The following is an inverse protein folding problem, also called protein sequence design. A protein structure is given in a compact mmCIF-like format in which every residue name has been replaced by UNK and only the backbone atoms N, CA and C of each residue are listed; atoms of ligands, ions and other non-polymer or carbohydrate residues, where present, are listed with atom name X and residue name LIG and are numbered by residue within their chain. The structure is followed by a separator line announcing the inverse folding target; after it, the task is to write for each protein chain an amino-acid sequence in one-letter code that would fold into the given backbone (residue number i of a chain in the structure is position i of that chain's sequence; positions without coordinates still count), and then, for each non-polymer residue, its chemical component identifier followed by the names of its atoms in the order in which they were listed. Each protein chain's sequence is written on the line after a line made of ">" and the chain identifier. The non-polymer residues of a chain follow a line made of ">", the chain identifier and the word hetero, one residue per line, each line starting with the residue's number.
data_IF_798189972990
#
_entry.id   IF_798189972990
#
_cell.length_a   1.000
_cell.length_b   1.000
_cell.length_c   1.000
_cell.angle_alpha   90.00
_cell.angle_beta   90.00
_cell.angle_gamma   90.00
#
_symmetry.space_group_name_H-M   'P 1'
#
loop_
_entity.id
_entity.type
_entity.pdbx_description
1 polymer ?
#
# COMPACT_ATOMS: atom_id res chain seq x y z
N UNK A 1 8.89 28.89 -15.86
CA UNK A 1 8.47 27.81 -15.93
C UNK A 1 8.05 27.22 -14.72
N UNK A 2 6.87 27.12 -14.33
CA UNK A 2 5.82 27.01 -12.98
C UNK A 2 5.95 25.09 -13.23
N UNK A 3 6.44 24.37 -12.61
CA UNK A 3 6.36 22.90 -12.18
C UNK A 3 4.68 23.18 -11.00
N UNK A 4 3.42 22.88 -11.67
CA UNK A 4 2.77 22.87 -10.63
C UNK A 4 2.35 22.14 -9.30
N UNK A 5 2.29 22.75 -7.86
CA UNK A 5 2.23 22.03 -7.31
C UNK A 5 1.18 21.04 -7.26
N UNK A 6 1.25 19.55 -7.35
CA UNK A 6 0.14 19.06 -6.96
C UNK A 6 -0.12 19.21 -5.35
N UNK A 7 -0.53 19.85 -5.13
CA UNK A 7 -0.34 19.85 -3.46
C UNK A 7 -2.04 18.10 -3.79
N UNK A 8 -1.32 17.20 -3.42
CA UNK A 8 -2.00 16.81 -2.64
C UNK A 8 -2.64 17.20 -1.38
N UNK A 9 -3.73 17.65 -1.37
CA UNK A 9 -4.85 18.22 -0.35
C UNK A 9 -4.95 16.59 0.98
N UNK A 10 -4.06 16.30 1.44
CA UNK A 10 -4.06 15.35 2.51
C UNK A 10 -5.33 16.53 3.51
N UNK A 11 -6.37 15.54 2.90
CA UNK A 11 -7.62 16.41 4.06
C UNK A 11 -7.00 15.88 5.36
N UNK A 12 -6.51 16.49 6.12
CA UNK A 12 -6.40 16.60 7.76
C UNK A 12 -7.87 15.92 8.43
N UNK A 13 -8.28 14.62 8.75
CA UNK A 13 -9.43 14.15 9.24
C UNK A 13 -8.74 13.54 10.71
N UNK A 14 -8.82 15.21 11.17
CA UNK A 14 -8.43 15.07 12.74
C UNK A 14 -10.21 14.92 13.01
N UNK A 15 -10.52 13.53 13.16
CA UNK A 15 -11.58 12.85 13.42
C UNK A 15 -12.00 13.17 14.74
N UNK A 16 -12.41 13.88 15.40
CA UNK A 16 -12.57 13.98 16.93
C UNK A 16 -14.08 13.88 17.12
N UNK A 17 -14.78 12.85 18.29
CA UNK A 17 -15.91 12.66 18.62
C UNK A 17 -16.56 13.22 20.03
N UNK A 18 -17.78 13.20 19.73
CA UNK A 18 -18.28 13.85 20.65
C UNK A 18 -18.84 12.44 21.55
N UNK A 19 -18.98 12.76 23.37
CA UNK A 19 -19.74 12.53 23.75
C UNK A 19 -20.66 11.49 23.90
N UNK A 20 -21.61 11.90 22.91
CA UNK A 20 -22.56 11.10 22.10
C UNK A 20 -22.16 9.80 21.17
N UNK A 21 -21.12 10.42 20.29
CA UNK A 21 -20.55 9.05 19.38
C UNK A 21 -19.62 8.25 20.40
N UNK A 22 -18.84 8.49 20.93
CA UNK A 22 -18.19 7.86 21.95
C UNK A 22 -18.89 6.73 22.78
N UNK A 23 -20.28 7.44 23.08
CA UNK A 23 -21.23 6.39 24.12
C UNK A 23 -21.68 5.45 22.95
N UNK A 24 -22.13 5.60 22.09
CA UNK A 24 -22.82 4.87 21.08
C UNK A 24 -21.39 3.48 20.52
N UNK A 25 -20.23 4.26 20.44
CA UNK A 25 -18.91 3.03 19.91
C UNK A 25 -19.10 2.16 21.05
N UNK A 26 -19.03 2.59 22.04
CA UNK A 26 -19.09 1.33 23.19
C UNK A 26 -20.12 1.13 23.93
N UNK A 27 -21.25 1.19 23.49
CA UNK A 27 -22.46 1.05 23.80
C UNK A 27 -23.15 1.11 25.26
N UNK A 28 -22.51 2.68 25.78
CA UNK A 28 -22.55 2.76 27.44
C UNK A 28 -23.23 3.71 27.42
N UNK A 29 -23.64 4.59 28.38
CA UNK A 29 -24.17 5.72 28.84
C UNK A 29 -23.64 6.66 28.64
N UNK A 30 -23.72 7.86 28.17
CA UNK A 30 -22.96 9.17 28.11
C UNK A 30 -22.10 9.73 29.27
N UNK A 31 -22.98 9.48 30.57
CA UNK A 31 -22.52 9.47 32.03
C UNK A 31 -21.25 8.89 32.30
N UNK A 32 -21.19 7.34 32.12
CA UNK A 32 -19.83 6.61 31.71
C UNK A 32 -18.44 7.23 31.33
N UNK A 33 -19.09 7.51 29.91
CA UNK A 33 -18.06 8.26 29.28
C UNK A 33 -17.46 9.62 29.80
N UNK A 34 -17.96 10.45 30.65
CA UNK A 34 -17.71 11.34 31.26
C UNK A 34 -16.87 11.06 32.83
N UNK A 35 -17.58 9.74 33.28
CA UNK A 35 -16.77 10.08 34.79
C UNK A 35 -15.22 8.88 33.66
N UNK A 36 -15.29 7.95 32.59
CA UNK A 36 -14.21 7.90 32.24
C UNK A 36 -12.95 8.66 31.90
N UNK A 37 -13.56 9.89 31.01
CA UNK A 37 -12.31 10.95 30.74
C UNK A 37 -12.16 12.00 31.63
N UNK A 38 -13.12 11.36 33.22
CA UNK A 38 -12.91 12.32 34.27
C UNK A 38 -11.49 11.84 35.26
N UNK A 39 -11.83 10.37 35.56
CA UNK A 39 -10.95 9.30 36.20
C UNK A 39 -9.35 9.19 35.47
N UNK A 40 -9.80 8.80 33.89
CA UNK A 40 -7.89 9.21 32.97
C UNK A 40 -7.89 10.12 32.39
N UNK A 41 -8.22 10.82 33.00
CA UNK A 41 -7.73 12.31 32.21
C UNK A 41 -6.16 12.36 31.97
N UNK A 42 -5.31 12.14 32.83
CA UNK A 42 -3.66 11.80 33.04
C UNK A 42 -3.44 11.47 31.45
N UNK A 43 -4.71 10.35 30.58
CA UNK A 43 -4.13 9.19 29.53
C UNK A 43 -4.69 10.40 28.44
N UNK A 44 -5.29 11.22 28.13
CA UNK A 44 -6.03 11.64 27.39
C UNK A 44 -5.94 13.25 27.51
N UNK A 45 -6.09 13.67 25.69
CA UNK A 45 -6.29 15.45 25.75
C UNK A 45 -6.75 15.62 26.22
N UNK A 46 -6.14 17.29 26.69
CA UNK A 46 -7.45 17.73 27.72
C UNK A 46 -8.65 18.31 27.16
N UNK A 47 -8.29 18.27 26.10
CA UNK A 47 -10.39 18.51 24.96
C UNK A 47 -11.14 17.15 25.92
N UNK A 48 -10.96 16.12 25.89
CA UNK A 48 -11.28 15.13 26.46
C UNK A 48 -12.39 15.62 28.02
N UNK A 49 -11.16 16.41 28.85
CA UNK A 49 -12.18 16.14 29.80
C UNK A 49 -11.86 17.96 30.35
N UNK A 50 -12.26 19.28 29.00
CA UNK A 50 -12.22 20.37 29.67
C UNK A 50 -12.89 21.16 30.42
N UNK A 51 -12.47 22.19 31.10
CA UNK A 51 -13.13 23.19 32.05
C UNK A 51 -14.87 23.04 31.77
N UNK A 52 -15.61 23.16 32.66
CA UNK A 52 -16.98 23.15 33.04
C UNK A 52 -18.16 24.51 31.91
N UNK A 53 -18.53 23.83 31.31
CA UNK A 53 -19.09 24.62 30.08
C UNK A 53 -18.57 24.69 28.63
N UNK A 54 -17.67 23.87 28.49
CA UNK A 54 -16.63 23.65 27.28
C UNK A 54 -17.35 21.97 26.75
N UNK A 55 -17.61 21.80 25.52
CA UNK A 55 -17.84 20.62 25.12
C UNK A 55 -16.72 20.02 25.26
N UNK A 56 -17.06 18.69 25.67
CA UNK A 56 -15.65 17.12 25.31
C UNK A 56 -15.73 16.69 24.21
N UNK A 57 -14.61 16.74 23.50
CA UNK A 57 -13.70 16.08 22.07
C UNK A 57 -13.01 15.04 22.08
N UNK A 58 -12.72 14.01 21.75
CA UNK A 58 -12.21 12.92 22.06
C UNK A 58 -11.09 12.56 20.70
N UNK A 59 -10.23 12.57 20.51
CA UNK A 59 -9.45 11.83 19.28
C UNK A 59 -9.55 10.58 19.25
N UNK A 60 -8.79 10.01 18.09
CA UNK A 60 -8.56 8.65 18.03
C UNK A 60 -7.71 7.65 19.22
N UNK A 61 -6.45 8.58 19.07
CA UNK A 61 -6.09 8.13 20.98
C UNK A 61 -6.60 8.09 21.66
N UNK A 62 -7.15 9.44 21.71
CA UNK A 62 -8.07 8.88 23.30
C UNK A 62 -9.34 7.68 23.55
N UNK A 63 -10.05 7.53 22.12
CA UNK A 63 -10.62 6.14 21.76
C UNK A 63 -9.75 4.80 22.08
N UNK A 64 -8.52 5.10 22.40
CA UNK A 64 -7.89 3.60 21.87
C UNK A 64 -7.34 3.48 23.59
N UNK A 65 -7.17 4.46 24.39
CA UNK A 65 -7.50 4.47 25.90
C UNK A 65 -8.66 3.96 26.22
N UNK A 66 -9.66 4.75 25.85
CA UNK A 66 -10.88 4.48 26.17
C UNK A 66 -11.31 3.34 26.08
N UNK A 67 -11.17 2.76 25.20
CA UNK A 67 -11.31 0.63 24.93
C UNK A 67 -10.61 -0.21 25.83
N UNK A 68 -9.31 0.05 25.96
CA UNK A 68 -8.67 -0.17 27.20
C UNK A 68 -9.20 0.29 28.75
N UNK A 69 -9.65 0.72 28.68
CA UNK A 69 -10.90 1.72 30.12
C UNK A 69 -12.16 0.14 29.80
N UNK A 70 -12.66 0.61 28.69
CA UNK A 70 -14.15 0.08 28.64
C UNK A 70 -13.90 -1.73 28.65
N UNK A 71 -12.87 -2.25 28.61
CA UNK A 71 -12.92 -3.40 28.80
C UNK A 71 -12.19 -4.41 30.02
N UNK A 72 -11.42 -3.48 30.96
CA UNK A 72 -11.37 -3.60 32.61
C UNK A 72 -12.49 -3.15 33.24
N UNK A 73 -13.28 -2.32 32.83
CA UNK A 73 -14.69 -1.87 33.19
C UNK A 73 -15.58 -2.41 34.01
N UNK A 74 -15.84 -2.77 35.25
CA UNK A 74 -16.82 -3.53 35.80
C UNK A 74 -17.64 -2.63 36.79
N UNK A 75 -18.31 -3.24 37.77
CA UNK A 75 -19.38 -2.61 38.24
C UNK A 75 -19.01 -1.66 39.37
N UNK A 76 -17.87 -2.43 39.91
CA UNK A 76 -16.93 -2.00 40.68
C UNK A 76 -15.38 -1.63 40.63
N UNK A 77 -15.26 -0.61 39.55
CA UNK A 77 -13.92 -0.44 38.85
C UNK A 77 -12.78 -0.54 39.87
N UNK A 78 -11.47 -1.33 39.56
CA UNK A 78 -10.64 -0.67 40.16
C UNK A 78 -9.40 0.23 39.26
N UNK A 79 -9.99 1.18 39.22
CA UNK A 79 -9.33 2.82 39.05
C UNK A 79 -7.67 1.97 38.92
N UNK A 80 -7.08 1.66 40.04
CA UNK A 80 -5.98 1.82 40.25
C UNK A 80 -4.81 0.63 39.55
N UNK A 81 -5.57 -0.39 39.11
CA UNK A 81 -5.50 -1.49 38.39
C UNK A 81 -5.54 -1.03 36.74
N UNK A 82 -6.43 -0.30 36.35
CA UNK A 82 -6.49 0.15 35.01
C UNK A 82 -5.56 0.97 34.81
N UNK A 83 -5.43 1.69 36.11
CA UNK A 83 -4.22 3.10 35.40
C UNK A 83 -2.96 2.36 35.30
N UNK A 84 -2.46 1.27 35.86
CA UNK A 84 -1.36 0.42 36.03
C UNK A 84 -0.92 0.00 34.56
N UNK A 85 -1.98 -0.80 34.00
CA UNK A 85 -2.10 -1.02 32.64
C UNK A 85 -2.18 0.25 31.66
N UNK A 86 -2.15 1.31 31.86
CA UNK A 86 -2.52 2.23 30.70
C UNK A 86 -0.80 3.10 30.85
N UNK A 87 0.14 2.83 32.80
CA UNK A 87 0.78 3.64 32.22
C UNK A 87 2.50 2.47 31.78
N UNK A 88 1.74 1.05 31.74
CA UNK A 88 2.55 0.12 31.42
C UNK A 88 2.02 -0.12 29.35
N UNK A 89 1.89 1.23 28.90
CA UNK A 89 1.05 0.93 27.22
C UNK A 89 0.58 0.07 26.78
N UNK A 90 -0.43 -0.63 27.99
CA UNK A 90 -1.11 -2.06 27.42
C UNK A 90 -2.38 -1.66 26.62
N UNK A 91 -2.49 -0.35 26.69
CA UNK A 91 -3.57 0.05 25.46
C UNK A 91 -3.17 0.14 24.03
N UNK A 92 -2.14 0.16 23.42
CA UNK A 92 -1.24 0.20 22.88
C UNK A 92 -1.34 -1.81 22.36
N UNK A 93 -1.82 -2.76 22.74
CA UNK A 93 -1.99 -4.09 22.50
C UNK A 93 -3.18 -4.28 21.93
N UNK A 94 -3.07 -5.29 21.28
CA UNK A 94 -4.26 -6.22 20.82
C UNK A 94 -5.68 -6.92 21.88
N UNK A 95 -6.55 -6.31 22.04
CA UNK A 95 -7.61 -5.83 21.09
C UNK A 95 -7.87 -4.67 20.86
N UNK A 96 -7.15 -3.55 21.54
CA UNK A 96 -7.96 -1.94 21.74
C UNK A 96 -7.73 -1.48 20.42
N UNK A 97 -6.47 -1.88 19.36
CA UNK A 97 -6.46 -1.13 17.95
C UNK A 97 -7.89 -1.50 17.17
N UNK A 98 -8.55 -2.43 17.71
CA UNK A 98 -9.97 -2.93 16.48
C UNK A 98 -10.82 -1.35 16.71
N UNK A 99 -10.66 -1.16 17.95
CA UNK A 99 -11.77 0.20 18.14
C UNK A 99 -11.65 1.21 17.14
N UNK A 100 -10.23 1.72 16.87
CA UNK A 100 -9.72 2.12 15.98
C UNK A 100 -9.51 2.47 14.80
N UNK A 101 -9.42 0.80 14.32
CA UNK A 101 -9.39 0.39 12.70
C UNK A 101 -10.69 0.64 11.83
N UNK A 102 -11.39 1.16 12.39
CA UNK A 102 -12.83 1.83 11.61
C UNK A 102 -12.35 3.48 11.47
N UNK A 103 -11.55 3.68 12.21
CA UNK A 103 -11.61 5.55 12.53
C UNK A 103 -10.27 6.14 12.00
N UNK A 104 -9.33 4.77 11.98
CA UNK A 104 -7.93 5.46 11.43
C UNK A 104 -7.87 6.01 10.09
N UNK A 105 -7.37 7.11 9.47
CA UNK A 105 -7.73 7.53 7.96
C UNK A 105 -6.18 6.01 7.32
N UNK A 106 -6.54 5.48 6.46
CA UNK A 106 -5.57 5.14 5.17
C UNK A 106 -4.43 5.68 5.27
N UNK A 107 -4.27 6.90 5.06
CA UNK A 107 -2.89 7.12 4.91
C UNK A 107 -3.33 8.93 5.69
N UNK A 108 -2.14 8.68 6.85
CA UNK A 108 -2.02 9.33 7.57
C UNK A 108 -0.28 10.04 7.85
N UNK A 109 -0.70 11.65 8.26
CA UNK A 109 0.75 11.98 8.73
C UNK A 109 1.96 11.29 9.18
N UNK A 110 3.49 11.51 8.96
CA UNK A 110 4.33 10.31 9.48
C UNK A 110 4.13 11.27 10.60
N UNK A 111 4.25 9.69 12.02
CA UNK A 111 4.63 10.23 13.26
C UNK A 111 5.64 11.06 13.50
N UNK A 112 5.91 11.59 14.30
CA UNK A 112 6.74 12.34 14.65
C UNK A 112 8.32 11.48 15.69
N UNK A 113 8.30 10.52 15.73
CA UNK A 113 9.27 9.34 16.32
C UNK A 113 8.75 7.87 14.74
N UNK A 114 9.78 7.80 14.31
CA UNK A 114 9.61 6.64 13.02
C UNK A 114 10.23 5.36 13.62
N UNK A 115 11.20 5.43 15.32
CA UNK A 115 11.50 4.37 15.62
C UNK A 115 10.44 2.96 15.73
N UNK A 116 10.79 2.16 14.91
CA UNK A 116 9.64 1.11 15.29
C UNK A 116 8.39 0.83 14.44
N UNK A 117 7.90 1.92 13.56
CA UNK A 117 6.90 2.72 12.63
C UNK A 117 7.41 1.91 11.66
N UNK A 118 8.64 1.40 10.81
CA UNK A 118 8.79 0.75 9.53
C UNK A 118 8.45 -0.57 10.03
N UNK A 119 7.64 -1.15 11.10
CA UNK A 119 7.50 -2.32 11.27
C UNK A 119 5.96 -2.43 10.64
N UNK A 120 5.19 -2.00 10.87
CA UNK A 120 3.89 -1.69 10.31
C UNK A 120 3.16 -0.96 9.67
N UNK A 121 4.65 0.12 8.94
CA UNK A 121 4.09 0.95 8.34
C UNK A 121 5.36 1.79 7.54
N UNK A 122 4.93 2.12 6.19
CA UNK A 122 6.61 3.27 5.17
C UNK A 122 5.39 4.15 4.92
N UNK A 123 6.75 5.43 4.76
CA UNK A 123 6.45 6.86 4.12
C UNK A 123 6.11 6.72 2.89
N UNK A 124 5.33 7.08 2.41
CA UNK A 124 5.12 7.69 0.84
C UNK A 124 6.26 8.94 0.49
N UNK A 125 6.33 9.05 -0.81
CA UNK A 125 7.45 10.02 -1.32
C UNK A 125 8.49 10.60 -0.09
N UNK A 126 8.69 10.15 0.80
CA UNK A 126 10.06 10.28 1.42
C UNK A 126 11.08 9.57 1.60
N UNK A 127 11.64 8.36 1.53
CA UNK A 127 12.48 7.10 0.85
C UNK A 127 12.21 6.86 -0.22
N UNK A 128 11.40 6.50 -1.00
CA UNK A 128 11.36 6.15 -2.26
C UNK A 128 11.36 6.92 -3.50
N UNK A 129 12.31 6.34 -4.37
CA UNK A 129 13.17 7.24 -5.52
C UNK A 129 11.59 7.08 -6.41
N UNK A 130 10.16 7.32 -5.91
CA UNK A 130 9.01 7.60 -6.83
C UNK A 130 9.59 7.49 -8.22
N UNK A 131 10.25 9.07 -7.95
CA UNK A 131 10.59 9.80 -9.64
C UNK A 131 11.46 9.05 -10.76
N UNK A 132 12.04 7.50 -10.14
CA UNK A 132 12.76 6.98 -10.64
C UNK A 132 11.88 5.45 -11.66
N UNK A 133 11.22 5.48 -12.43
CA UNK A 133 10.63 4.15 -13.42
C UNK A 133 11.43 2.92 -13.49
N UNK A 134 12.57 2.81 -13.54
CA UNK A 134 13.58 1.29 -12.99
C UNK A 134 13.35 1.08 -11.53
N UNK A 135 13.29 1.85 -10.12
CA UNK A 135 13.33 1.21 -9.34
C UNK A 135 11.87 0.85 -9.12
N UNK A 136 10.74 1.80 -9.84
CA UNK A 136 9.06 1.38 -9.71
C UNK A 136 9.09 0.17 -10.40
N UNK A 137 9.92 -0.59 -11.69
CA UNK A 137 9.48 -1.61 -12.37
C UNK A 137 10.10 -2.56 -11.27
N UNK A 138 11.30 -2.31 -10.52
CA UNK A 138 12.17 -3.52 -9.50
C UNK A 138 11.06 -3.69 -8.75
N UNK A 139 10.40 -2.65 -8.13
CA UNK A 139 9.19 -3.10 -7.20
C UNK A 139 8.17 -4.09 -7.49
N UNK A 140 7.57 -3.70 -8.77
CA UNK A 140 6.68 -4.43 -9.47
C UNK A 140 7.30 -5.68 -9.29
N UNK A 141 8.43 -6.04 -10.54
CA UNK A 141 8.91 -7.61 -10.48
C UNK A 141 9.38 -8.09 -9.39
N UNK A 142 9.36 -7.07 -7.97
CA UNK A 142 9.89 -8.13 -6.96
C UNK A 142 8.67 -8.82 -6.43
N UNK A 143 7.19 -8.07 -6.36
CA UNK A 143 5.89 -8.14 -6.19
C UNK A 143 5.56 -9.52 -6.79
N UNK A 144 6.04 -9.41 -8.10
CA UNK A 144 5.51 -10.77 -8.72
C UNK A 144 6.15 -11.95 -8.50
N UNK A 145 7.51 -11.73 -7.78
CA UNK A 145 8.57 -12.82 -7.46
C UNK A 145 7.87 -13.49 -6.14
N UNK A 146 7.65 -12.75 -4.97
CA UNK A 146 7.16 -12.82 -3.97
C UNK A 146 5.85 -13.62 -4.47
N UNK A 147 4.43 -13.26 -4.99
CA UNK A 147 3.75 -13.27 -5.48
C UNK A 147 4.22 -15.30 -6.26
N UNK A 148 4.70 -15.57 -6.91
CA UNK A 148 5.26 -16.92 -7.59
C UNK A 148 5.91 -17.53 -6.41
N UNK A 149 6.35 -17.01 -5.87
CA UNK A 149 7.10 -17.78 -4.41
C UNK A 149 5.79 -18.32 -3.38
N UNK A 150 4.92 -17.59 -3.76
CA UNK A 150 3.56 -17.78 -2.27
C UNK A 150 2.34 -18.58 -3.10
N UNK A 151 2.82 -18.55 -4.56
CA UNK A 151 1.61 -19.18 -5.32
C UNK A 151 1.91 -21.01 -5.39
N UNK A 152 3.73 -21.20 -5.38
CA UNK A 152 4.59 -22.08 -5.33
C UNK A 152 4.56 -23.28 -3.62
N UNK A 153 4.46 -22.49 -2.65
CA UNK A 153 4.16 -22.56 -1.66
C UNK A 153 2.66 -23.03 -0.86
N UNK A 154 1.14 -22.49 -1.79
CA UNK A 154 0.14 -22.73 -1.84
C UNK A 154 -0.25 -24.26 -2.45
N UNK A 155 -1.21 -24.56 -1.60
CA UNK A 155 -1.51 -26.38 -2.79
C UNK A 155 -2.97 -25.22 -3.76
N UNK A 156 -2.88 -24.28 -4.27
CA UNK A 156 -3.95 -23.45 -5.08
C UNK A 156 -3.37 -22.11 -5.72
N UNK A 157 -2.29 -22.71 -6.87
CA UNK A 157 -1.49 -21.85 -7.45
C UNK A 157 -2.53 -20.73 -8.25
N UNK A 158 -3.50 -21.36 -8.78
CA UNK A 158 -4.39 -20.59 -9.74
C UNK A 158 -4.90 -19.17 -9.14
N UNK A 159 -5.20 -19.24 -7.84
CA UNK A 159 -5.57 -17.74 -7.21
C UNK A 159 -4.66 -16.42 -7.35
N UNK A 160 -3.67 -16.84 -7.67
CA UNK A 160 -2.58 -15.65 -7.54
C UNK A 160 -2.11 -15.07 -9.05
N UNK A 161 -2.29 -16.39 -10.14
CA UNK A 161 -2.57 -16.24 -11.70
C UNK A 161 -2.46 -14.85 -12.17
N UNK A 162 -3.36 -13.83 -11.95
CA UNK A 162 -3.71 -12.54 -12.37
C UNK A 162 -2.86 -11.74 -11.85
N UNK A 163 -2.42 -11.45 -10.53
CA UNK A 163 -1.45 -10.93 -10.28
C UNK A 163 -0.47 -10.95 -10.36
N UNK A 164 -0.02 -12.25 -10.33
CA UNK A 164 1.95 -12.13 -10.64
C UNK A 164 1.91 -11.71 -12.58
N UNK A 165 0.55 -12.07 -13.14
CA UNK A 165 0.82 -11.88 -14.19
C UNK A 165 0.82 -10.08 -14.66
N UNK A 166 -0.21 -9.59 -13.80
CA UNK A 166 -0.15 -8.38 -13.83
C UNK A 166 0.99 -7.45 -13.47
N UNK A 167 1.64 -8.32 -12.25
CA UNK A 167 2.92 -7.18 -11.27
C UNK A 167 3.73 -7.41 -12.81
N UNK A 168 4.39 -8.71 -13.24
CA UNK A 168 5.08 -9.17 -14.91
C UNK A 168 4.90 -7.93 -15.83
N UNK A 169 3.21 -8.15 -16.15
CA UNK A 169 3.23 -7.03 -17.14
C UNK A 169 3.57 -5.18 -17.35
N UNK A 170 3.34 -5.16 -15.87
CA UNK A 170 3.11 -3.53 -15.51
C UNK A 170 4.87 -3.21 -15.45
N UNK A 171 5.63 -4.22 -14.64
CA UNK A 171 6.82 -4.20 -14.11
C UNK A 171 7.65 -3.91 -15.96
N UNK A 172 7.28 -4.75 -16.63
CA UNK A 172 7.84 -4.74 -18.34
C UNK A 172 7.79 -3.44 -19.12
N UNK A 173 6.34 -3.08 -18.92
CA UNK A 173 5.82 -1.42 -19.14
C UNK A 173 6.87 -0.64 -18.65
N UNK A 174 6.96 -0.60 -17.59
CA UNK A 174 7.69 0.58 -16.90
C UNK A 174 9.57 0.74 -17.26
N UNK A 175 9.89 -0.62 -17.41
CA UNK A 175 11.51 -0.84 -17.66
C UNK A 175 11.46 -0.11 -19.40
N UNK A 176 10.84 -0.57 -20.00
CA UNK A 176 10.50 -0.08 -21.47
C UNK A 176 10.15 1.34 -21.19
N UNK A 177 9.46 1.73 -20.73
CA UNK A 177 9.41 3.12 -20.58
C UNK A 177 10.92 3.90 -19.65
N UNK A 178 10.71 3.40 -18.79
CA UNK A 178 12.57 3.64 -18.10
C UNK A 178 13.87 4.07 -19.16
N UNK A 179 14.01 3.68 -20.44
CA UNK A 179 14.89 3.35 -21.25
C UNK A 179 14.39 4.45 -22.35
N UNK A 180 13.27 4.28 -22.76
CA UNK A 180 12.02 5.12 -24.30
C UNK A 180 12.19 6.80 -23.48
N UNK A 181 13.20 7.95 -23.61
CA UNK A 181 12.26 8.87 -23.38
C UNK A 181 12.59 10.09 -24.08
N UNK A 182 11.69 10.92 -24.52
CA UNK A 182 10.22 10.45 -24.06
C UNK A 182 9.21 9.50 -24.44
N UNK A 183 8.63 9.05 -23.61
CA UNK A 183 7.65 7.92 -23.72
C UNK A 183 6.26 8.54 -24.30
N UNK A 184 5.08 7.87 -24.61
CA UNK A 184 3.61 8.56 -24.92
C UNK A 184 3.14 7.47 -23.48
N UNK A 185 2.07 8.73 -22.93
CA UNK A 185 1.32 7.71 -21.71
C UNK A 185 -0.10 7.09 -22.06
N UNK A 186 0.24 6.18 -22.65
CA UNK A 186 -0.35 4.59 -23.31
C UNK A 186 0.24 3.77 -22.46
N UNK A 187 -0.44 2.09 -22.48
CA UNK A 187 -0.05 0.88 -22.72
C UNK A 187 0.38 0.38 -23.38
N UNK A 188 0.96 0.77 -24.38
CA UNK A 188 1.19 0.04 -25.78
C UNK A 188 2.89 -0.34 -25.70
N UNK A 189 2.60 -1.76 -25.46
CA UNK A 189 4.11 -2.81 -25.23
C UNK A 189 4.44 -3.30 -26.55
N UNK A 190 4.03 -3.17 -27.67
CA UNK A 190 4.34 -3.32 -28.98
C UNK A 190 5.34 -1.93 -29.48
N UNK A 191 4.74 -0.47 -28.88
CA UNK A 191 5.44 0.49 -29.67
C UNK A 191 6.75 0.99 -29.01
N UNK A 192 6.03 0.42 -27.40
CA UNK A 192 7.23 0.78 -26.58
C UNK A 192 8.91 -0.60 -26.84
N UNK A 193 8.63 -1.66 -27.30
CA UNK A 193 9.44 -2.67 -27.67
C UNK A 193 10.13 -1.95 -28.77
N UNK A 194 9.69 -1.27 -29.64
CA UNK A 194 9.70 -1.05 -31.35
C UNK A 194 10.82 0.32 -31.13
N UNK A 195 10.93 1.12 -30.27
CA UNK A 195 11.21 2.19 -29.66
C UNK A 195 12.65 1.98 -29.32
N UNK A 196 12.91 1.18 -28.08
CA UNK A 196 14.06 0.63 -27.16
C UNK A 196 14.57 -0.26 -28.19
N UNK A 197 14.27 -0.87 -29.77
CA UNK A 197 15.13 -1.25 -30.74
C UNK A 197 15.49 -0.29 -31.45
N UNK A 198 15.10 0.67 -31.78
CA UNK A 198 15.56 1.46 -32.49
C UNK A 198 16.95 2.56 -31.90
N UNK A 199 16.60 2.67 -30.52
CA UNK A 199 17.52 3.09 -29.27
C UNK A 199 18.58 2.38 -29.68
N UNK A 200 18.74 0.84 -29.61
CA UNK A 200 19.76 -0.24 -29.59
C UNK A 200 20.58 0.05 -30.82
N UNK A 201 20.14 -0.05 -32.00
CA UNK A 201 20.34 -0.01 -33.12
C UNK A 201 21.13 1.49 -33.39
N UNK A 202 20.99 2.35 -32.73
CA UNK A 202 21.16 3.92 -32.78
C UNK A 202 22.42 4.09 -32.03
N UNK A 203 22.52 3.91 -30.62
CA UNK A 203 23.39 3.77 -29.96
C UNK A 203 24.18 2.70 -29.88
N UNK A 204 23.87 1.72 -29.85
CA UNK A 204 24.60 0.33 -29.42
C UNK A 204 25.21 -0.21 -30.83
N UNK A 205 24.37 0.15 -32.28
CA UNK A 205 24.62 -0.60 -33.48
C UNK A 205 24.45 -2.14 -32.84
N UNK A 206 23.08 -2.43 -32.05
CA UNK A 206 22.78 -3.67 -31.73
C UNK A 206 21.38 -3.95 -31.85
N UNK A 207 20.50 -5.22 -31.85
CA UNK A 207 19.16 -5.80 -31.98
C UNK A 207 19.16 -6.11 -30.76
N UNK A 208 17.49 -6.31 -30.51
CA UNK A 208 16.75 -7.19 -29.56
C UNK A 208 16.72 -8.47 -29.53
N UNK A 209 17.19 -9.36 -28.70
CA UNK A 209 17.55 -10.28 -28.79
C UNK A 209 16.00 -11.46 -28.90
N UNK A 210 15.66 -12.40 -29.97
CA UNK A 210 14.52 -12.98 -30.52
C UNK A 210 13.72 -12.98 -29.76
N UNK A 211 14.52 -13.49 -28.44
CA UNK A 211 13.64 -14.32 -26.48
C UNK A 211 12.88 -12.77 -26.54
N UNK A 212 13.92 -11.74 -25.56
CA UNK A 212 13.42 -10.35 -25.37
C UNK A 212 11.95 -9.97 -25.75
N UNK A 213 11.99 -9.81 -26.74
CA UNK A 213 10.69 -9.67 -27.91
C UNK A 213 9.90 -10.02 -28.08
N UNK A 214 9.82 -11.92 -27.85
CA UNK A 214 8.89 -12.67 -27.72
C UNK A 214 7.91 -12.96 -26.77
N UNK A 215 9.09 -12.43 -25.57
CA UNK A 215 8.27 -12.09 -24.25
C UNK A 215 7.72 -11.00 -24.21
N UNK A 216 7.67 -9.89 -24.37
CA UNK A 216 7.21 -8.70 -24.23
C UNK A 216 5.76 -8.65 -25.26
N UNK A 217 6.34 -9.44 -26.89
CA UNK A 217 4.49 -9.95 -27.42
C UNK A 217 3.92 -10.57 -27.06
N UNK A 218 4.15 -11.54 -25.99
CA UNK A 218 3.59 -12.34 -25.65
C UNK A 218 2.10 -11.28 -24.35
N UNK A 219 2.92 -10.86 -23.63
CA UNK A 219 2.14 -9.64 -23.10
C UNK A 219 1.37 -8.86 -23.41
N UNK A 220 1.61 -8.72 -24.91
CA UNK A 220 1.32 -7.41 -25.18
C UNK A 220 -0.31 -8.49 -26.10
N UNK A 221 -0.26 -9.52 -26.51
CA UNK A 221 -1.00 -10.36 -27.11
C UNK A 221 -2.22 -10.72 -25.86
N UNK A 222 -1.66 -11.07 -25.12
CA UNK A 222 -2.75 -11.06 -23.61
C UNK A 222 -3.47 -10.12 -23.52
N UNK A 223 -2.79 -8.90 -22.85
CA UNK A 223 -3.65 -8.01 -22.54
C UNK A 223 -2.57 -6.40 -23.55
N UNK A 224 -3.05 -6.10 -24.65
CA UNK A 224 -2.61 -5.21 -25.38
C UNK A 224 -2.91 -3.89 -24.66
N UNK A 225 -4.32 -4.02 -23.40
CA UNK A 225 -4.64 -2.48 -23.27
C UNK A 225 -4.22 -2.47 -21.57
N UNK A 226 -3.77 -3.36 -21.18
CA UNK A 226 -3.40 -3.43 -20.01
C UNK A 226 -4.89 -3.81 -18.95
N UNK A 227 -5.74 -4.16 -19.38
CA UNK A 227 -7.00 -4.48 -18.75
C UNK A 227 -7.44 -6.15 -18.23
N UNK A 228 -7.39 -6.45 -18.93
CA UNK A 228 -7.51 -8.26 -18.57
C UNK A 228 -7.32 -8.14 -17.61
N UNK A 229 -6.08 -8.48 -16.78
CA UNK A 229 -5.47 -9.26 -15.85
C UNK A 229 -5.85 -8.17 -14.75
N UNK A 230 -6.31 -6.88 -15.29
CA UNK A 230 -6.71 -5.86 -14.22
C UNK A 230 -8.50 -6.63 -13.69
N UNK A 231 -9.29 -6.82 -14.65
CA UNK A 231 -10.93 -6.80 -14.60
C UNK A 231 -11.31 -7.60 -15.44
N UNK A 232 -10.43 -8.83 -15.41
CA UNK A 232 -10.75 -9.82 -15.96
C UNK A 232 -11.80 -10.04 -17.04
N UNK A 233 -11.84 -9.32 -17.99
CA UNK A 233 -12.26 -9.37 -19.37
C UNK A 233 -12.25 -10.45 -20.09
N UNK A 234 -12.87 -11.64 -19.86
CA UNK A 234 -11.90 -12.66 -21.19
C UNK A 234 -13.01 -12.89 -21.99
N UNK A 235 -13.87 -11.58 -22.83
CA UNK A 235 -14.61 -11.54 -23.88
C UNK A 235 -13.89 -11.88 -25.30
N UNK A 236 -12.42 -11.56 -25.11
CA UNK A 236 -11.62 -11.40 -26.57
C UNK A 236 -10.88 -12.57 -26.20
N UNK A 237 -10.90 -13.67 -25.45
CA UNK A 237 -9.64 -14.99 -25.53
C UNK A 237 -10.57 -15.78 -26.62
N UNK A 238 -10.21 -15.69 -28.10
CA UNK A 238 -10.94 -16.57 -29.00
C UNK A 238 -9.93 -17.98 -28.48
N UNK A 239 -9.16 -17.97 -27.62
CA UNK A 239 -7.90 -19.41 -28.06
C UNK A 239 -7.84 -20.35 -26.86
N UNK A 240 -9.43 -20.28 -26.15
CA UNK A 240 -9.39 -21.37 -24.96
C UNK A 240 -8.69 -21.17 -23.94
N UNK A 241 -8.31 -22.08 -23.49
CA UNK A 241 -7.51 -22.53 -22.03
C UNK A 241 -6.26 -22.18 -22.33
N UNK A 242 -5.30 -21.21 -21.43
CA UNK A 242 -3.69 -21.21 -21.80
C UNK A 242 -3.03 -21.50 -20.47
N UNK A 243 -2.40 -22.31 -20.60
CA UNK A 243 -1.26 -22.44 -19.91
C UNK A 243 -0.50 -21.75 -19.34
N UNK A 244 0.33 -21.43 -17.95
CA UNK A 244 1.20 -20.81 -17.79
C UNK A 244 2.44 -21.32 -16.85
N UNK A 245 3.51 -21.44 -17.38
CA UNK A 245 4.50 -21.89 -16.10
C UNK A 245 4.75 -20.66 -15.46
N UNK A 246 4.56 -20.70 -14.30
CA UNK A 246 5.26 -19.39 -13.23
C UNK A 246 6.43 -19.65 -13.23
N UNK A 247 7.43 -20.57 -12.96
CA UNK A 247 8.75 -20.78 -12.28
C UNK A 247 10.08 -20.20 -13.42
N UNK A 248 9.10 -20.74 -15.10
CA UNK A 248 9.70 -20.59 -16.60
C UNK A 248 9.32 -18.42 -16.44
N UNK A 249 8.36 -17.99 -15.98
CA UNK A 249 7.70 -17.12 -16.18
C UNK A 249 8.94 -15.45 -15.32
N UNK A 250 8.85 -16.23 -14.13
CA UNK A 250 9.83 -15.64 -13.51
C UNK A 250 11.28 -15.41 -13.62
N UNK A 251 11.95 -16.48 -14.50
CA UNK A 251 13.10 -16.68 -14.79
C UNK A 251 13.10 -15.79 -16.14
N UNK A 252 12.41 -15.70 -16.71
CA UNK A 252 12.04 -14.72 -18.31
C UNK A 252 12.68 -13.33 -17.29
N UNK A 253 11.08 -12.95 -16.40
CA UNK A 253 11.56 -11.86 -15.68
C UNK A 253 12.50 -11.31 -15.21
N UNK A 254 13.47 -12.01 -15.11
CA UNK A 254 14.83 -12.06 -14.06
C UNK A 254 15.80 -11.61 -14.99
N UNK A 255 15.45 -12.53 -16.19
CA UNK A 255 16.66 -12.30 -17.71
C UNK A 255 16.44 -10.42 -17.96
N UNK A 256 14.95 -10.56 -18.33
CA UNK A 256 14.31 -8.84 -18.88
C UNK A 256 15.23 -7.48 -18.34
N UNK A 257 14.69 -7.66 -16.80
CA UNK A 257 15.50 -6.80 -15.45
C UNK A 257 17.20 -6.89 -15.65
N UNK A 258 17.91 -8.06 -16.10
CA UNK A 258 19.33 -7.86 -15.96
C UNK A 258 19.46 -7.21 -17.26
N UNK A 259 18.21 -7.24 -18.41
CA UNK A 259 18.91 -6.74 -19.84
C UNK A 259 18.62 -4.93 -19.84
N UNK A 260 17.50 -4.94 -19.42
CA UNK A 260 16.89 -3.37 -19.27
C UNK A 260 18.17 -3.19 -18.08
N UNK A 261 19.13 -3.40 -16.83
CA UNK A 261 20.08 -2.80 -16.56
C UNK A 261 21.19 -2.41 -17.04
N UNK A 262 21.66 -3.45 -17.60
CA UNK A 262 22.47 -3.41 -18.73
C UNK A 262 22.49 -2.37 -19.67
N UNK A 263 21.24 -2.17 -20.43
CA UNK A 263 20.64 -0.86 -21.28
C UNK A 263 21.36 0.48 -20.69
N UNK A 264 20.69 0.64 -19.62
CA UNK A 264 20.60 1.84 -18.15
C UNK A 264 22.06 2.08 -17.79
N UNK A 265 23.19 1.34 -17.56
CA UNK A 265 24.32 1.19 -17.48
C UNK A 265 25.47 1.62 -18.71
N UNK A 266 24.81 1.50 -19.58
CA UNK A 266 25.57 1.73 -20.96
C UNK A 266 25.37 3.13 -21.31
N UNK A 267 23.98 3.73 -20.92
CA UNK A 267 23.79 5.34 -21.13
C UNK A 267 24.00 5.97 -20.31
#
# INVERSE_FOLDING_TARGET
>A
MQIGRLLFMIVKYDMTFGVSEVARIFEVHRDVVKAWAYHFSDYLKPEANPTKGTPRTFTDGDLRVLAYVYMHWEEQPDYESIKIGLNTDSHFEQPYDNFLTMTTPLFQEPPEGLDGTWRHGTVIHGMSEIGDMFALAESYKLAGDMLVDAARAADEIYELVYPIIYNYRHATELYLKAVVTPYKENHDLLWLVQEVEKLLISEFDSTLPPWFQSVILAFNDFDPNSTTFRYGGFSSFSQGEVWVDLGHLKTLMGWLAQSFQNIRLRR
#
